data_IF_497834063404
#
_entry.id   IF_497834063404
#
_cell.length_a   1.000
_cell.length_b   1.000
_cell.length_c   1.000
_cell.angle_alpha   90.00
_cell.angle_beta   90.00
_cell.angle_gamma   90.00
#
_symmetry.space_group_name_H-M   'P 1'
#
loop_
_entity.id
_entity.type
_entity.pdbx_description
1 polymer ?
#
# COMPACT_ATOMS: atom_id res chain seq x y z
N UNK A 1 56.17 20.96 -30.98
CA UNK A 1 57.46 21.02 -32.35
C UNK A 1 58.08 20.25 -32.16
N UNK A 2 58.07 20.02 -33.71
CA UNK A 2 58.52 18.48 -34.29
C UNK A 2 57.33 16.84 -34.28
N UNK A 3 56.99 16.23 -35.04
CA UNK A 3 57.46 15.52 -35.90
C UNK A 3 57.42 14.00 -35.72
N UNK A 4 56.76 13.28 -36.35
CA UNK A 4 56.88 13.17 -37.77
C UNK A 4 56.21 11.67 -38.63
N UNK A 5 56.99 11.26 -39.69
CA UNK A 5 55.97 10.12 -40.32
C UNK A 5 56.75 9.06 -40.53
N UNK A 6 56.77 7.74 -40.00
CA UNK A 6 56.04 6.87 -41.65
C UNK A 6 55.72 5.82 -41.26
N UNK A 7 55.17 4.35 -42.21
CA UNK A 7 55.28 4.14 -43.19
C UNK A 7 54.22 3.06 -43.76
N UNK A 8 54.64 2.63 -45.10
CA UNK A 8 53.85 1.46 -45.58
C UNK A 8 55.38 0.39 -46.35
N UNK A 9 55.25 -1.01 -46.73
CA UNK A 9 53.76 -1.83 -47.43
C UNK A 9 53.62 -2.65 -46.84
N UNK A 10 53.47 -3.72 -47.95
CA UNK A 10 52.83 -5.32 -47.58
C UNK A 10 53.51 -5.86 -48.17
N UNK A 11 53.43 -6.87 -47.60
CA UNK A 11 53.18 -8.63 -48.26
C UNK A 11 53.03 -10.37 -47.72
N UNK A 12 52.39 -11.30 -48.63
CA UNK A 12 52.92 -12.35 -48.06
C UNK A 12 52.25 -12.96 -46.87
N UNK A 13 51.22 -14.40 -46.82
CA UNK A 13 50.99 -15.14 -47.78
C UNK A 13 50.98 -16.23 -47.19
N UNK A 14 49.32 -17.50 -47.91
CA UNK A 14 49.62 -18.81 -47.53
C UNK A 14 49.10 -19.17 -45.57
N UNK A 15 48.95 -20.24 -45.15
CA UNK A 15 48.00 -21.32 -45.63
C UNK A 15 47.86 -21.98 -43.95
N UNK A 16 46.75 -23.18 -43.83
CA UNK A 16 45.74 -24.21 -44.34
C UNK A 16 44.63 -24.43 -43.80
N UNK A 17 43.25 -24.82 -44.39
CA UNK A 17 42.69 -25.63 -43.36
C UNK A 17 42.17 -25.84 -41.83
N UNK A 18 41.16 -26.62 -41.53
CA UNK A 18 40.10 -27.29 -41.54
C UNK A 18 38.70 -27.14 -41.25
N UNK A 19 38.11 -28.20 -41.58
CA UNK A 19 36.88 -28.41 -40.81
C UNK A 19 36.70 -28.67 -39.50
N UNK A 20 36.35 -28.74 -38.15
CA UNK A 20 34.60 -29.62 -37.42
C UNK A 20 34.03 -29.02 -37.25
N UNK A 21 32.72 -29.72 -37.02
CA UNK A 21 31.55 -29.36 -36.50
C UNK A 21 31.47 -30.13 -34.92
N UNK A 22 31.16 -29.23 -34.27
CA UNK A 22 30.63 -29.69 -33.30
C UNK A 22 29.50 -29.90 -32.44
N UNK A 23 28.71 -30.57 -31.55
CA UNK A 23 27.23 -30.58 -31.61
C UNK A 23 26.35 -30.10 -30.57
N UNK A 24 25.29 -29.57 -30.72
CA UNK A 24 24.37 -29.28 -29.71
C UNK A 24 24.21 -30.77 -28.86
N UNK A 25 24.24 -30.12 -27.39
CA UNK A 25 23.93 -31.60 -26.17
C UNK A 25 22.25 -30.72 -25.59
N UNK A 26 21.69 -30.86 -25.79
CA UNK A 26 20.12 -30.55 -25.35
C UNK A 26 20.10 -31.10 -24.03
N UNK A 27 19.83 -30.28 -22.80
CA UNK A 27 20.53 -29.89 -21.25
C UNK A 27 18.88 -30.07 -20.79
N UNK A 28 18.04 -30.96 -21.03
CA UNK A 28 16.86 -31.40 -20.37
C UNK A 28 17.36 -31.52 -18.64
N UNK A 29 16.45 -30.21 -18.24
CA UNK A 29 16.33 -30.29 -16.74
C UNK A 29 15.20 -31.05 -16.41
N UNK A 30 15.14 -31.82 -14.97
CA UNK A 30 13.86 -32.64 -14.61
C UNK A 30 13.18 -31.76 -14.53
N UNK A 31 11.55 -31.91 -14.36
CA UNK A 31 10.29 -31.34 -13.80
C UNK A 31 10.32 -30.96 -11.90
N UNK A 32 10.07 -30.39 -11.45
CA UNK A 32 9.80 -29.82 -9.60
C UNK A 32 8.64 -31.02 -9.24
N UNK A 33 8.23 -31.17 -8.34
CA UNK A 33 7.01 -31.97 -7.93
C UNK A 33 5.84 -30.43 -7.16
N UNK A 34 4.50 -31.01 -7.62
CA UNK A 34 3.54 -30.09 -6.79
C UNK A 34 3.17 -30.20 -5.64
N UNK A 35 3.44 -29.01 -4.84
CA UNK A 35 3.19 -29.00 -3.27
C UNK A 35 1.61 -28.89 -3.43
N UNK A 36 0.66 -29.96 -2.90
CA UNK A 36 -0.41 -29.75 -2.69
C UNK A 36 -1.30 -29.00 -1.66
N UNK A 37 -1.82 -28.18 -1.60
CA UNK A 37 -2.10 -27.78 -0.50
C UNK A 37 -3.42 -28.01 -0.04
N UNK A 38 -4.31 -28.94 0.41
CA UNK A 38 -5.23 -29.26 0.77
C UNK A 38 -6.65 -28.38 1.53
N UNK A 39 -7.35 -27.70 0.97
CA UNK A 39 -8.26 -27.07 1.19
C UNK A 39 -9.46 -28.18 1.45
N UNK A 40 -9.28 -28.78 2.40
CA UNK A 40 -10.87 -29.66 2.88
C UNK A 40 -12.01 -28.94 2.98
N UNK A 41 -13.19 -29.07 2.48
CA UNK A 41 -14.40 -28.79 3.07
C UNK A 41 -15.29 -29.67 3.91
N UNK A 42 -15.68 -28.98 5.28
CA UNK A 42 -16.77 -29.95 5.53
C UNK A 42 -17.99 -29.08 6.36
N UNK A 43 -19.30 -29.41 5.99
CA UNK A 43 -20.90 -29.15 6.09
C UNK A 43 -21.56 -30.50 4.98
N UNK A 44 -21.77 -31.25 5.32
CA UNK A 44 -23.21 -31.00 6.98
C UNK A 44 -23.33 -31.42 8.28
N UNK A 45 -24.41 -31.26 8.82
CA UNK A 45 -25.61 -31.86 8.93
C UNK A 45 -26.31 -31.01 9.51
N UNK A 46 -27.54 -31.03 9.55
CA UNK A 46 -28.41 -30.07 10.88
C UNK A 46 -29.70 -31.49 11.54
N UNK A 47 -30.58 -31.44 12.79
CA UNK A 47 -30.94 -31.82 13.18
C UNK A 47 -31.78 -31.28 14.08
N UNK A 48 -33.08 -31.75 14.18
CA UNK A 48 -34.20 -30.96 14.98
C UNK A 48 -34.72 -31.53 16.12
N UNK A 49 -35.54 -30.81 16.94
CA UNK A 49 -36.48 -30.88 18.41
C UNK A 49 -35.32 -30.72 19.28
N UNK A 50 -35.84 -30.55 20.44
CA UNK A 50 -36.92 -30.42 21.31
C UNK A 50 -37.73 -29.06 21.77
N UNK A 51 -39.09 -28.37 21.88
CA UNK A 51 -39.21 -27.48 22.23
C UNK A 51 -39.38 -27.71 23.98
N UNK A 52 -38.99 -26.93 25.04
CA UNK A 52 -39.44 -26.87 26.39
C UNK A 52 -39.28 -25.07 27.00
N UNK A 53 -40.09 -24.55 27.53
CA UNK A 53 -40.33 -23.39 27.85
C UNK A 53 -40.48 -23.66 29.30
N UNK A 54 -39.95 -22.20 30.13
CA UNK A 54 -40.23 -22.41 31.59
C UNK A 54 -40.31 -20.66 32.07
N UNK A 55 -41.60 -20.09 32.42
CA UNK A 55 -41.57 -19.11 32.74
C UNK A 55 -41.37 -18.69 33.95
N UNK A 56 -40.19 -17.30 34.33
CA UNK A 56 -40.29 -17.24 35.91
C UNK A 56 -40.59 -15.63 35.96
N UNK A 57 -41.26 -15.22 37.06
CA UNK A 57 -42.00 -13.84 36.87
C UNK A 57 -40.83 -12.76 37.59
N UNK A 58 -40.84 -11.31 37.08
CA UNK A 58 -40.33 -10.57 37.83
C UNK A 58 -41.16 -10.54 38.90
N UNK A 59 -40.21 -10.04 40.64
CA UNK A 59 -40.68 -9.18 41.49
C UNK A 59 -39.40 -8.39 41.86
N UNK A 60 -40.29 -7.12 42.26
CA UNK A 60 -39.62 -6.01 42.78
C UNK A 60 -39.28 -5.92 44.46
N UNK A 61 -38.38 -5.23 45.20
CA UNK A 61 -38.47 -5.25 46.59
C UNK A 61 -37.71 -4.43 47.31
N UNK A 62 -38.36 -3.84 47.92
CA UNK A 62 -37.81 -2.52 48.06
C UNK A 62 -37.32 -1.82 49.62
N UNK A 63 -36.22 -1.61 49.85
CA UNK A 63 -35.14 -1.38 50.76
C UNK A 63 -36.16 -1.67 52.04
N UNK A 64 -34.76 -1.80 52.89
CA UNK A 64 -34.46 -1.15 54.44
C UNK A 64 -33.29 -0.34 54.78
N UNK A 65 -32.94 0.39 55.45
CA UNK A 65 -31.67 0.71 56.46
C UNK A 65 -31.17 0.32 56.93
N UNK A 66 -30.06 0.02 57.68
CA UNK A 66 -29.16 -0.05 58.57
C UNK A 66 -27.45 0.64 58.12
N UNK A 67 -26.88 1.00 59.10
CA UNK A 67 -25.75 2.12 58.68
C UNK A 67 -24.32 1.52 59.29
N UNK A 68 -23.35 1.28 58.15
CA UNK A 68 -21.71 1.24 58.56
C UNK A 68 -21.45 1.65 57.41
N UNK A 69 -20.53 2.75 57.01
CA UNK A 69 -19.70 3.29 58.09
C UNK A 69 -18.80 4.31 57.36
N UNK A 70 -17.70 4.82 57.89
CA UNK A 70 -16.96 6.16 56.84
C UNK A 70 -15.44 5.26 56.44
N UNK A 71 -15.72 5.76 55.30
CA UNK A 71 -14.69 5.71 54.41
C UNK A 71 -15.00 6.63 52.41
N UNK A 72 -13.84 6.73 52.12
CA UNK A 72 -13.68 6.81 50.31
C UNK A 72 -14.49 8.39 50.08
N UNK A 73 -14.38 9.37 50.70
CA UNK A 73 -14.72 10.67 50.54
C UNK A 73 -13.23 10.96 49.48
N UNK A 74 -13.56 10.59 47.94
CA UNK A 74 -12.51 10.83 47.00
C UNK A 74 -11.81 10.16 46.39
N UNK A 75 -13.12 10.16 45.12
CA UNK A 75 -12.83 9.80 43.71
C UNK A 75 -14.08 10.65 42.68
N UNK A 76 -14.21 11.94 42.58
CA UNK A 76 -15.15 12.04 41.40
C UNK A 76 -14.08 13.24 41.04
N UNK A 77 -13.24 12.79 40.83
CA UNK A 77 -12.36 13.32 39.43
C UNK A 77 -12.77 12.44 38.27
N UNK A 78 -13.16 12.85 37.45
CA UNK A 78 -13.81 12.16 36.26
C UNK A 78 -12.91 11.88 35.34
N UNK A 79 -12.77 10.51 34.83
CA UNK A 79 -11.40 10.59 33.60
C UNK A 79 -11.43 11.60 32.09
N UNK A 80 -11.02 12.50 32.61
CA UNK A 80 -10.45 13.33 31.60
C UNK A 80 -10.11 12.66 29.89
N UNK A 81 -11.14 12.91 29.15
CA UNK A 81 -11.67 11.94 28.38
C UNK A 81 -9.96 11.24 27.95
N UNK A 82 -10.23 10.29 27.47
CA UNK A 82 -9.28 9.53 26.89
C UNK A 82 -8.60 9.31 25.83
N UNK A 83 -8.00 10.33 25.39
CA UNK A 83 -7.27 10.67 23.84
C UNK A 83 -6.62 9.99 23.65
N UNK A 84 -7.32 9.09 22.56
CA UNK A 84 -6.47 7.68 21.93
C UNK A 84 -4.99 7.98 21.86
N UNK A 85 -4.09 7.40 22.48
CA UNK A 85 -2.54 7.41 22.23
C UNK A 85 -2.36 8.27 21.36
N UNK A 86 -1.96 9.39 21.14
CA UNK A 86 -0.75 10.42 20.31
C UNK A 86 0.25 9.63 20.63
N UNK A 87 0.58 8.55 19.87
CA UNK A 87 2.11 8.16 20.13
C UNK A 87 3.04 8.90 19.96
N UNK A 88 3.95 9.08 20.92
CA UNK A 88 4.91 10.53 21.22
C UNK A 88 5.66 10.77 19.67
N UNK A 89 5.87 11.80 19.00
CA UNK A 89 6.32 12.24 17.44
C UNK A 89 7.63 11.54 17.55
N UNK A 90 7.83 10.18 17.51
CA UNK A 90 9.44 9.60 16.65
C UNK A 90 9.63 10.64 15.35
N UNK A 91 10.39 10.99 15.96
CA UNK A 91 10.96 11.61 14.44
C UNK A 91 11.35 10.90 13.75
N UNK A 92 11.64 11.41 11.95
CA UNK A 92 12.30 10.16 11.34
C UNK A 92 13.49 9.96 11.84
N UNK A 93 14.27 9.25 11.29
CA UNK A 93 15.04 8.40 12.13
C UNK A 93 15.82 7.42 10.86
N UNK A 94 16.89 7.32 10.27
CA UNK A 94 18.10 7.24 9.48
C UNK A 94 18.65 6.03 10.49
N UNK A 95 19.03 4.88 9.48
CA UNK A 95 19.91 3.69 10.21
C UNK A 95 20.98 4.34 9.61
N UNK A 96 23.03 4.02 10.17
CA UNK A 96 24.06 4.23 9.08
C UNK A 96 24.84 3.95 9.62
N UNK A 97 25.17 2.71 8.70
CA UNK A 97 26.13 1.88 9.21
C UNK A 97 27.30 1.84 8.69
N UNK A 98 28.38 1.88 9.56
CA UNK A 98 29.62 2.44 9.48
C UNK A 98 31.16 1.78 9.87
N UNK A 99 31.65 1.04 9.05
CA UNK A 99 32.40 -0.25 8.84
C UNK A 99 34.09 0.23 8.88
N UNK A 100 34.68 0.21 10.13
CA UNK A 100 35.64 0.50 10.91
C UNK A 100 36.47 -1.20 10.47
N UNK A 101 37.23 -1.11 9.31
CA UNK A 101 37.90 -2.69 9.10
C UNK A 101 36.90 -3.77 9.34
N UNK A 102 37.26 -4.62 10.30
CA UNK A 102 36.57 -5.32 10.70
C UNK A 102 35.00 -5.82 11.81
N UNK A 103 35.02 -4.13 12.13
CA UNK A 103 33.84 -3.66 12.99
C UNK A 103 32.83 -2.93 11.98
N UNK A 104 31.66 -3.36 12.36
CA UNK A 104 30.50 -3.02 11.90
C UNK A 104 29.72 -1.97 12.89
N UNK A 105 29.66 -0.56 13.11
CA UNK A 105 29.18 0.30 13.95
C UNK A 105 27.42 0.79 13.21
N UNK A 106 26.48 0.88 13.83
CA UNK A 106 25.32 0.50 13.21
C UNK A 106 24.51 2.07 14.05
N UNK A 107 24.76 3.25 13.99
CA UNK A 107 23.84 4.32 14.49
C UNK A 107 22.82 4.37 13.69
N UNK A 108 21.69 5.22 14.88
CA UNK A 108 20.04 5.74 15.10
C UNK A 108 20.27 7.08 14.83
N UNK A 109 20.19 7.51 13.94
CA UNK A 109 20.30 9.66 13.25
C UNK A 109 18.92 9.41 13.62
N UNK A 110 18.53 10.75 14.36
CA UNK A 110 17.43 11.47 14.38
C UNK A 110 17.02 12.77 13.78
N UNK A 111 16.41 12.55 12.33
CA UNK A 111 16.30 14.21 11.20
C UNK A 111 15.34 14.76 11.36
N UNK A 112 15.37 16.03 10.89
CA UNK A 112 13.99 16.85 11.62
C UNK A 112 13.04 16.53 10.94
N UNK A 113 11.68 16.17 11.56
CA UNK A 113 10.43 16.00 11.15
C UNK A 113 9.63 17.84 10.87
N UNK A 114 9.19 17.48 9.62
CA UNK A 114 8.12 18.46 9.71
C UNK A 114 6.95 19.14 10.61
N UNK A 115 6.65 20.22 11.38
CA UNK A 115 5.41 20.43 12.29
C UNK A 115 4.37 20.67 11.19
N UNK A 116 3.14 19.97 11.52
CA UNK A 116 1.49 19.87 11.15
C UNK A 116 1.50 21.77 11.24
N UNK A 117 1.26 22.68 10.28
CA UNK A 117 0.66 23.98 10.70
C UNK A 117 -0.02 24.39 11.52
N UNK A 118 0.02 25.69 12.13
CA UNK A 118 0.11 25.65 13.47
C UNK A 118 -2.24 25.87 13.77
N UNK A 119 -2.59 26.49 12.83
CA UNK A 119 -3.90 27.12 12.71
C UNK A 119 -4.59 25.70 11.81
N UNK A 120 -5.17 24.89 12.18
CA UNK A 120 -6.22 23.96 11.08
C UNK A 120 -7.53 24.28 11.21
N UNK A 121 -8.55 24.61 10.40
CA UNK A 121 -9.64 25.10 9.76
C UNK A 121 -10.76 23.98 10.50
N UNK A 122 -10.23 23.12 11.31
CA UNK A 122 -11.15 22.19 12.47
C UNK A 122 -10.77 21.54 12.90
N UNK A 123 -10.84 22.18 14.52
CA UNK A 123 -9.73 21.71 15.23
C UNK A 123 -10.04 20.36 16.04
N UNK A 124 -11.77 20.07 15.62
CA UNK A 124 -12.63 18.95 16.65
C UNK A 124 -11.96 17.24 15.45
N UNK A 125 -11.41 17.67 14.30
CA UNK A 125 -11.17 16.81 13.14
C UNK A 125 -10.39 15.48 13.70
N UNK A 126 -10.76 14.09 14.07
CA UNK A 126 -10.14 13.14 14.43
C UNK A 126 -8.40 12.72 13.73
N UNK A 127 -9.41 12.85 12.22
CA UNK A 127 -7.91 12.55 11.99
C UNK A 127 -7.95 13.88 10.74
N UNK A 128 -6.11 13.67 10.04
CA UNK A 128 -5.73 15.13 9.21
C UNK A 128 -6.75 15.55 8.46
N UNK A 129 -7.34 14.48 7.48
CA UNK A 129 -8.10 15.24 6.17
C UNK A 129 -9.47 15.11 7.06
N UNK A 130 -9.72 15.11 8.36
CA UNK A 130 -10.74 15.68 8.57
C UNK A 130 -10.96 17.09 9.28
N UNK A 131 -9.74 17.00 9.67
CA UNK A 131 -9.51 18.19 10.74
C UNK A 131 -8.77 19.35 9.27
N UNK A 132 -8.52 19.04 8.77
CA UNK A 132 -8.01 19.72 7.50
C UNK A 132 -9.83 20.10 6.62
N UNK A 133 -10.72 19.57 6.46
CA UNK A 133 -11.86 19.46 5.77
C UNK A 133 -11.66 19.32 4.03
N UNK A 134 -10.84 18.10 4.23
CA UNK A 134 -10.87 17.77 2.86
C UNK A 134 -11.40 16.68 2.46
N UNK A 135 -11.90 15.62 3.59
CA UNK A 135 -13.01 14.53 2.99
C UNK A 135 -13.49 14.85 1.78
N UNK A 136 -13.43 13.56 0.72
CA UNK A 136 -14.78 14.02 -0.21
C UNK A 136 -14.07 14.77 -1.58
N UNK A 137 -13.42 15.87 -1.25
CA UNK A 137 -12.32 17.00 -2.00
C UNK A 137 -11.18 15.79 -3.13
N UNK A 138 -10.23 15.19 -2.31
CA UNK A 138 -9.25 14.78 -2.67
C UNK A 138 -8.93 13.56 -4.33
N UNK A 139 -8.24 13.28 -4.79
CA UNK A 139 -8.27 12.36 -6.21
C UNK A 139 -7.25 12.07 -6.05
N UNK A 140 -6.47 11.11 -6.96
CA UNK A 140 -5.05 10.44 -6.95
C UNK A 140 -4.16 11.46 -7.93
N UNK A 141 -5.00 12.53 -8.75
CA UNK A 141 -4.19 13.68 -9.22
C UNK A 141 -3.37 14.49 -7.58
N UNK A 142 -3.84 14.68 -6.89
CA UNK A 142 -3.44 15.63 -5.71
C UNK A 142 -1.71 15.25 -5.27
N UNK A 143 -1.05 15.13 -5.71
CA UNK A 143 0.22 14.21 -5.11
C UNK A 143 0.50 15.45 -4.31
N UNK A 144 0.32 16.76 -4.19
CA UNK A 144 1.02 17.24 -2.73
C UNK A 144 0.64 16.71 -1.33
N UNK A 145 -0.80 16.45 -1.67
CA UNK A 145 -1.51 15.50 -0.50
C UNK A 145 -1.10 14.34 -0.21
N UNK A 146 -0.87 13.09 -1.24
CA UNK A 146 -1.13 12.21 -1.34
C UNK A 146 0.67 11.56 -0.91
N UNK A 147 1.99 12.51 -1.29
CA UNK A 147 3.33 12.71 -0.97
C UNK A 147 3.34 12.55 0.80
N UNK A 148 2.42 13.19 1.40
CA UNK A 148 2.67 13.46 2.78
C UNK A 148 2.54 11.84 3.23
N UNK A 149 2.03 10.88 2.75
CA UNK A 149 1.89 9.72 3.41
C UNK A 149 2.43 8.39 3.25
N UNK A 150 3.06 8.57 1.90
CA UNK A 150 4.19 7.65 1.45
C UNK A 150 5.65 7.90 2.07
N UNK A 151 6.36 6.72 1.88
CA UNK A 151 8.01 6.54 1.82
C UNK A 151 8.56 7.40 0.88
N UNK A 152 9.68 7.37 1.26
CA UNK A 152 10.54 7.66 -0.45
C UNK A 152 10.51 6.18 -1.23
N UNK A 153 10.02 5.17 -0.95
CA UNK A 153 9.87 4.20 -2.34
C UNK A 153 8.94 3.76 -2.67
N UNK A 154 7.82 4.61 -2.32
CA UNK A 154 6.46 4.56 -2.89
C UNK A 154 5.34 3.74 -2.18
N UNK A 155 5.97 2.88 -0.75
CA UNK A 155 5.55 2.12 0.13
C UNK A 155 4.52 3.35 0.77
N UNK A 156 3.65 2.96 1.01
CA UNK A 156 2.20 3.83 2.15
C UNK A 156 2.78 3.50 3.52
N UNK A 157 2.31 5.24 4.69
CA UNK A 157 3.22 4.65 5.81
C UNK A 157 1.54 4.29 6.62
N UNK A 158 2.04 3.53 7.87
CA UNK A 158 0.99 3.05 8.45
C UNK A 158 0.02 3.78 8.85
N UNK A 159 -0.94 3.17 9.31
CA UNK A 159 -2.83 3.96 10.16
C UNK A 159 -2.54 4.43 11.55
N UNK A 160 -1.10 3.25 12.01
CA UNK A 160 -1.15 4.10 13.21
C UNK A 160 -0.36 5.60 13.69
N UNK A 161 0.84 5.59 12.75
CA UNK A 161 1.74 6.49 12.50
C UNK A 161 1.01 7.55 11.56
N UNK A 162 0.28 7.63 10.90
CA UNK A 162 -0.39 8.70 9.71
C UNK A 162 -1.94 9.55 10.39
N UNK A 163 -2.26 8.91 12.01
CA UNK A 163 -3.61 9.30 12.60
C UNK A 163 -5.07 9.84 11.58
N UNK A 164 -4.77 8.53 10.57
CA UNK A 164 -6.12 8.35 9.19
C UNK A 164 -7.42 7.52 9.69
N UNK A 165 -8.27 7.72 9.82
CA UNK A 165 -9.72 6.92 9.44
C UNK A 165 -9.45 5.89 9.18
N UNK A 166 -10.00 4.72 9.16
CA UNK A 166 -9.74 3.50 8.51
C UNK A 166 -10.76 3.36 6.88
N UNK A 167 -11.30 4.06 6.58
CA UNK A 167 -11.92 4.17 5.35
C UNK A 167 -11.00 5.71 4.99
N UNK A 168 -10.54 6.47 5.01
CA UNK A 168 -9.88 7.84 4.25
C UNK A 168 -8.03 6.66 4.28
N UNK A 169 -7.86 6.07 5.06
CA UNK A 169 -6.47 5.53 4.76
C UNK A 169 -6.63 4.68 3.99
N UNK A 170 -7.75 3.66 3.45
CA UNK A 170 -8.11 2.75 2.73
C UNK A 170 -8.07 3.53 0.84
N UNK A 171 -9.07 4.98 1.45
CA UNK A 171 -9.04 5.42 0.11
C UNK A 171 -7.73 6.55 -0.62
N UNK A 172 -6.84 7.12 0.72
CA UNK A 172 -5.50 7.34 0.07
C UNK A 172 -4.74 6.13 -0.50
N UNK A 173 -4.49 5.01 0.17
CA UNK A 173 -3.90 3.56 -0.03
C UNK A 173 -4.04 3.73 -1.75
N UNK A 174 -5.47 4.08 -2.20
CA UNK A 174 -5.68 3.12 -3.72
C UNK A 174 -5.69 4.15 -4.26
N UNK A 175 -5.45 5.91 -4.14
CA UNK A 175 -5.50 7.37 -4.65
C UNK A 175 -3.52 6.89 -5.21
N UNK A 176 -3.00 6.40 -4.39
CA UNK A 176 -0.90 6.02 -3.76
C UNK A 176 -1.30 5.16 -5.36
N UNK A 177 -1.73 4.16 -5.19
CA UNK A 177 -2.05 3.21 -6.20
C UNK A 177 -2.39 3.50 -7.71
N UNK A 178 -3.05 4.49 -7.63
CA UNK A 178 -3.31 4.73 -9.27
C UNK A 178 -2.38 5.97 -9.74
N UNK A 179 -2.32 6.84 -8.54
CA UNK A 179 -0.58 7.50 -8.56
C UNK A 179 0.37 6.78 -9.34
N UNK A 180 0.92 6.02 -8.49
CA UNK A 180 1.93 5.42 -8.90
C UNK A 180 1.71 4.47 -10.12
N UNK A 181 0.84 3.75 -10.50
CA UNK A 181 0.12 3.31 -11.85
C UNK A 181 0.12 4.09 -13.20
N UNK A 182 0.05 5.67 -13.10
CA UNK A 182 -0.31 6.60 -13.63
C UNK A 182 1.12 7.43 -14.11
N UNK A 183 2.19 7.22 -13.34
CA UNK A 183 4.05 8.09 -13.06
C UNK A 183 4.08 9.08 -12.34
N UNK A 184 2.86 9.69 -11.68
CA UNK A 184 3.00 10.72 -11.05
C UNK A 184 4.02 11.03 -10.19
N UNK A 185 4.78 9.90 -10.03
CA UNK A 185 5.59 9.97 -8.55
C UNK A 185 6.66 9.45 -9.07
N UNK A 186 7.82 10.05 -9.85
CA UNK A 186 8.91 9.37 -10.42
C UNK A 186 10.11 9.74 -9.41
N UNK A 187 9.69 10.38 -8.35
CA UNK A 187 11.37 10.02 -7.61
C UNK A 187 11.05 9.05 -6.37
N UNK A 188 9.35 8.82 -6.12
CA UNK A 188 9.18 8.17 -5.07
C UNK A 188 9.38 6.17 -5.71
N UNK A 189 10.38 5.59 -6.09
CA UNK A 189 10.46 4.91 -7.13
C UNK A 189 11.30 3.65 -6.17
N UNK A 190 11.52 2.27 -5.57
CA UNK A 190 12.00 1.47 -5.31
C UNK A 190 13.50 1.25 -5.94
N UNK A 191 14.12 1.22 -5.04
CA UNK A 191 15.79 1.18 -4.91
C UNK A 191 15.75 0.01 -5.80
N UNK A 192 17.19 0.07 -6.50
CA UNK A 192 17.13 -1.03 -7.34
C UNK A 192 19.04 -1.86 -6.98
N UNK A 193 19.01 -2.86 -6.63
CA UNK A 193 20.02 -3.57 -5.91
C UNK A 193 21.23 -2.91 -7.18
N UNK A 194 22.43 -2.95 -6.67
CA UNK A 194 23.82 -2.79 -7.93
C UNK A 194 23.95 -3.49 -8.80
N UNK A 195 24.10 -2.95 -10.09
CA UNK A 195 24.22 -3.78 -11.42
C UNK A 195 22.94 -3.93 -11.97
N UNK A 196 22.08 -3.94 -11.51
CA UNK A 196 20.48 -3.90 -12.03
C UNK A 196 20.07 -2.81 -12.90
N UNK A 197 19.95 -2.79 -14.59
CA UNK A 197 19.77 -2.11 -15.51
C UNK A 197 18.74 -2.20 -15.71
N UNK A 198 17.16 -1.57 -15.50
CA UNK A 198 16.22 -1.98 -16.30
C UNK A 198 15.98 -1.84 -17.67
N UNK A 199 15.17 -3.22 -17.65
CA UNK A 199 15.16 -3.41 -19.79
C UNK A 199 14.05 -2.21 -20.03
N UNK A 200 14.45 -1.62 -21.59
CA UNK A 200 13.18 -0.93 -21.71
C UNK A 200 12.16 -1.83 -22.26
N UNK A 201 10.89 -0.97 -21.87
CA UNK A 201 9.40 -1.35 -21.76
C UNK A 201 9.03 -0.76 -22.78
N UNK A 202 7.68 -0.85 -23.34
CA UNK A 202 6.71 0.14 -24.17
C UNK A 202 6.06 1.25 -22.92
N UNK A 203 6.60 2.80 -22.91
CA UNK A 203 5.81 3.15 -22.00
C UNK A 203 4.26 3.62 -22.60
N UNK A 204 3.56 2.93 -21.83
CA UNK A 204 1.78 3.05 -22.09
C UNK A 204 1.33 3.80 -21.06
N UNK A 205 1.13 5.30 -21.24
CA UNK A 205 0.16 6.31 -20.91
C UNK A 205 -0.69 5.69 -20.19
N UNK A 206 -1.50 6.03 -19.08
CA UNK A 206 -2.50 5.27 -18.60
C UNK A 206 -2.86 6.45 -16.82
N UNK A 207 -3.98 6.57 -16.77
CA UNK A 207 -4.80 6.89 -15.26
C UNK A 207 -5.97 6.61 -15.05
N UNK A 208 -6.55 6.38 -13.81
CA UNK A 208 -7.73 5.99 -13.18
C UNK A 208 -7.67 4.26 -13.39
N UNK A 209 -6.19 3.82 -12.91
CA UNK A 209 -6.19 2.43 -12.98
C UNK A 209 -6.67 1.64 -12.13
N UNK A 210 -7.15 0.70 -11.87
CA UNK A 210 -8.14 0.13 -10.23
C UNK A 210 -6.99 -1.22 -10.49
N UNK A 211 -6.96 -1.83 -11.41
CA UNK A 211 -6.11 -3.05 -11.23
C UNK A 211 -3.83 -3.12 -11.12
N UNK A 212 -3.36 -3.98 -11.06
CA UNK A 212 -2.38 -4.13 -11.58
C UNK A 212 -2.47 -4.64 -12.61
N UNK A 213 -1.21 -3.88 -13.65
CA UNK A 213 -1.34 -3.85 -15.51
C UNK A 213 -0.83 -5.54 -15.37
N UNK A 214 -0.42 -6.46 -14.50
CA UNK A 214 0.04 -7.63 -14.93
C UNK A 214 -1.04 -8.54 -14.45
N UNK A 215 -1.86 -8.68 -13.54
CA UNK A 215 -2.69 -9.11 -13.53
C UNK A 215 -4.38 -9.16 -14.24
N UNK A 216 -4.69 -8.11 -14.98
CA UNK A 216 -5.97 -7.71 -15.66
C UNK A 216 -5.44 -8.91 -16.96
N UNK A 217 -6.14 -9.76 -17.36
CA UNK A 217 -6.49 -10.54 -18.51
C UNK A 217 -7.63 -10.01 -19.48
N UNK A 218 -6.89 -10.63 -20.93
CA UNK A 218 -7.95 -9.62 -21.76
C UNK A 218 -9.35 -10.53 -21.92
N UNK A 219 -10.28 -9.66 -22.11
CA UNK A 219 -11.65 -10.18 -22.14
C UNK A 219 -11.84 -9.95 -23.76
N UNK A 220 -11.99 -11.83 -24.09
CA UNK A 220 -12.29 -12.23 -24.83
C UNK A 220 -13.86 -11.92 -25.39
N UNK A 221 -14.35 -12.70 -24.78
CA UNK A 221 -16.03 -12.68 -24.82
C UNK A 221 -16.43 -11.36 -24.10
N UNK A 222 -17.19 -10.62 -24.76
CA UNK A 222 -17.68 -9.08 -23.96
C UNK A 222 -19.55 -9.55 -23.41
N UNK A 223 -20.11 -10.41 -24.23
CA UNK A 223 -21.27 -10.26 -23.66
C UNK A 223 -21.95 -9.83 -24.55
N UNK A 224 -23.56 -9.89 -23.98
CA UNK A 224 -25.07 -9.00 -25.23
C UNK A 224 -24.48 -7.90 -24.38
N UNK A 225 -25.66 -6.77 -24.52
CA UNK A 225 -25.96 -5.83 -23.84
C UNK A 225 -26.81 -6.21 -22.60
N UNK A 226 -27.43 -7.52 -22.39
CA UNK A 226 -27.93 -7.25 -20.66
C UNK A 226 -26.84 -7.89 -19.99
N UNK A 227 -25.83 -8.99 -20.63
CA UNK A 227 -24.84 -9.64 -19.68
C UNK A 227 -23.14 -8.90 -20.34
N UNK A 228 -23.01 -8.16 -20.63
CA UNK A 228 -21.86 -6.90 -21.04
C UNK A 228 -20.79 -6.94 -20.09
N UNK A 229 -19.56 -7.55 -20.27
CA UNK A 229 -18.56 -7.38 -19.12
C UNK A 229 -17.72 -6.27 -19.12
N UNK A 230 -17.80 -5.41 -18.66
CA UNK A 230 -17.46 -3.91 -18.08
C UNK A 230 -16.10 -3.53 -17.81
N UNK A 231 -15.02 -2.77 -18.07
CA UNK A 231 -14.13 -2.56 -18.04
C UNK A 231 -14.26 -1.14 -16.94
N UNK A 232 -13.51 -1.97 -15.64
CA UNK A 232 -13.51 -0.93 -14.16
C UNK A 232 -12.40 0.00 -14.24
N UNK A 233 -12.96 1.49 -14.25
CA UNK A 233 -12.24 2.76 -14.11
C UNK A 233 -12.48 3.08 -12.74
N UNK A 234 -11.40 3.88 -12.50
CA UNK A 234 -11.54 4.55 -10.88
C UNK A 234 -11.35 3.47 -10.14
N UNK A 235 -11.73 3.88 -8.83
CA UNK A 235 -11.61 3.03 -7.20
C UNK A 235 -13.60 3.45 -6.99
N UNK A 236 -13.73 2.50 -6.61
CA UNK A 236 -15.39 2.48 -5.95
C UNK A 236 -15.29 3.18 -4.28
N UNK A 237 -14.36 2.86 -4.11
CA UNK A 237 -13.64 3.84 -2.80
C UNK A 237 -14.00 5.81 -2.33
N UNK A 238 -14.02 6.38 -4.00
CA UNK A 238 -14.05 7.34 -3.99
C UNK A 238 -15.57 7.41 -4.77
N UNK A 239 -16.72 6.93 -5.02
CA UNK A 239 -17.69 6.87 -5.20
C UNK A 239 -18.38 8.17 -4.29
N UNK A 240 -17.74 7.95 -3.18
CA UNK A 240 -18.93 9.27 -2.33
C UNK A 240 -17.99 10.82 -2.45
N UNK A 241 -17.21 11.28 -3.33
CA UNK A 241 -16.23 12.22 -3.20
C UNK A 241 -17.65 13.45 -4.14
N UNK A 242 -17.02 14.75 -4.20
CA UNK A 242 -17.70 15.78 -4.56
C UNK A 242 -17.99 15.71 -5.94
N UNK A 243 -19.39 15.50 -6.48
CA UNK A 243 -19.39 15.46 -7.97
C UNK A 243 -20.17 17.18 -8.40
N UNK A 244 -19.60 18.22 -9.03
CA UNK A 244 -19.83 19.28 -9.74
C UNK A 244 -20.93 19.23 -10.99
N UNK A 245 -21.11 17.91 -11.62
CA UNK A 245 -21.90 17.78 -12.52
C UNK A 245 -23.12 17.25 -12.32
N UNK A 246 -24.06 17.32 -12.85
CA UNK A 246 -25.11 16.66 -12.76
C UNK A 246 -25.30 14.75 -13.13
N UNK A 247 -24.38 14.22 -13.61
CA UNK A 247 -23.73 13.02 -14.41
C UNK A 247 -23.03 11.87 -12.91
N UNK A 248 -22.89 11.12 -12.51
CA UNK A 248 -22.33 10.37 -11.34
C UNK A 248 -21.14 9.75 -11.87
N UNK A 249 -20.33 9.68 -11.38
CA UNK A 249 -19.06 8.76 -11.99
C UNK A 249 -19.15 7.76 -12.13
N UNK A 250 -18.58 7.48 -13.33
CA UNK A 250 -18.75 6.28 -14.17
C UNK A 250 -17.62 5.08 -13.99
N UNK A 251 -17.42 4.22 -12.80
CA UNK A 251 -16.68 3.26 -12.78
C UNK A 251 -16.52 2.19 -13.28
N UNK A 252 -17.58 2.06 -14.47
CA UNK A 252 -17.72 0.80 -15.27
C UNK A 252 -18.21 0.82 -17.02
N UNK A 253 -17.23 0.67 -17.56
CA UNK A 253 -17.51 1.00 -19.32
C UNK A 253 -17.86 0.07 -19.92
#
# INVERSE_FOLDING_TARGET
MQAGHSGLPSRTGQTTESTHSFNLREARAPPLPPHHCGCARAVPEAEVHQRSGLVFKMAAFSGLLSGCGRLLRGLLAGPAATSWSRLPARGFREVVEIQEGKTTIIEGRITGTPKESPNPPNPSGQCPICRWNLKHKYTYEDVLLLSQFIRPHGGMLPRKVTGLCQEEHRKVEECVKMAHRAGLFPNHRPQLPEGVVPKSKPQLNRYLTRWSPRSARPIYNRGHRWNKVRMPVGSPLLRDNVCYSRTPLKFYH
#
